data_IF_049412598698
#
_entry.id   IF_049412598698
#
_cell.length_a   1.000
_cell.length_b   1.000
_cell.length_c   1.000
_cell.angle_alpha   90.00
_cell.angle_beta   90.00
_cell.angle_gamma   90.00
#
_symmetry.space_group_name_H-M   'P 1'
#
loop_
_entity.id
_entity.type
_entity.pdbx_description
1 polymer ?
#
# COMPACT_ATOMS: atom_id res chain seq x y z
N UNK A 1 -15.94 -5.37 4.57
CA UNK A 1 -15.69 -5.32 5.67
C UNK A 1 -14.47 -6.31 5.86
N UNK A 2 -13.45 -6.08 6.66
CA UNK A 2 -11.93 -6.19 6.69
C UNK A 2 -11.81 -7.77 7.37
N UNK A 3 -11.12 -8.48 7.37
CA UNK A 3 -10.89 -9.39 8.30
C UNK A 3 -9.53 -8.90 9.41
N UNK A 4 -10.00 -8.72 10.25
CA UNK A 4 -8.98 -8.39 11.23
C UNK A 4 -7.95 -9.55 12.34
N UNK A 5 -8.43 -10.59 11.93
CA UNK A 5 -7.70 -11.78 12.57
C UNK A 5 -6.27 -12.05 11.47
N UNK A 6 -6.26 -11.23 10.29
CA UNK A 6 -5.08 -11.15 9.92
C UNK A 6 -4.07 -9.90 10.04
N UNK A 7 -4.77 -9.30 11.04
CA UNK A 7 -3.55 -8.08 11.20
C UNK A 7 -3.09 -8.11 12.49
N UNK A 8 -1.57 -8.26 12.03
CA UNK A 8 -0.38 -8.20 13.51
C UNK A 8 -0.66 -7.17 13.69
N UNK A 9 -0.24 -7.69 15.64
CA UNK A 9 -0.77 -6.57 16.27
C UNK A 9 0.79 -6.57 17.51
N UNK A 10 1.60 -7.40 16.92
CA UNK A 10 3.49 -7.41 17.65
C UNK A 10 3.54 -6.50 17.78
N UNK A 11 4.14 -6.22 19.37
CA UNK A 11 4.99 -4.56 19.51
C UNK A 11 6.36 -4.45 18.57
N UNK A 12 6.38 -3.30 18.11
CA UNK A 12 7.84 -2.67 17.07
C UNK A 12 8.68 -1.55 18.01
N UNK A 13 10.07 -1.99 17.43
CA UNK A 13 10.74 -0.10 18.23
C UNK A 13 10.69 0.69 17.33
N UNK A 14 10.62 2.00 17.70
CA UNK A 14 10.65 3.06 16.65
C UNK A 14 11.74 2.97 15.76
N UNK A 15 13.07 2.06 16.35
CA UNK A 15 14.55 2.07 14.98
C UNK A 15 13.82 0.96 13.94
N UNK A 16 12.97 0.00 14.55
CA UNK A 16 12.83 -1.02 13.70
C UNK A 16 12.40 -0.62 11.74
N UNK A 17 13.13 -1.17 11.04
CA UNK A 17 13.00 -0.70 9.74
C UNK A 17 11.95 -1.71 8.68
N UNK A 18 11.14 -2.19 9.69
CA UNK A 18 10.04 -2.61 9.28
C UNK A 18 9.40 -3.51 10.61
N UNK A 19 7.92 -3.33 10.02
CA UNK A 19 6.88 -3.40 10.63
C UNK A 19 5.97 -4.23 10.12
N UNK A 20 5.68 -5.11 10.95
CA UNK A 20 4.36 -6.37 10.34
C UNK A 20 3.31 -5.66 10.52
N UNK A 21 2.83 -5.68 8.88
CA UNK A 21 1.42 -5.31 9.24
C UNK A 21 -0.04 -6.46 9.08
N UNK A 22 0.59 -7.35 8.28
CA UNK A 22 -0.11 -8.69 8.29
C UNK A 22 0.30 -9.92 8.98
N UNK A 23 0.26 -10.59 9.80
CA UNK A 23 0.62 -12.23 10.46
C UNK A 23 1.09 -12.67 9.24
N UNK A 24 0.44 -12.74 8.32
CA UNK A 24 0.64 -13.42 6.98
C UNK A 24 0.50 -12.96 5.88
N UNK A 25 1.69 -12.09 5.05
CA UNK A 25 1.76 -11.18 4.06
C UNK A 25 1.70 -12.52 2.78
N UNK A 26 0.61 -11.97 1.77
CA UNK A 26 0.53 -12.79 0.64
C UNK A 26 1.88 -12.50 -0.46
N UNK A 27 1.60 -13.68 -0.95
CA UNK A 27 2.90 -13.82 -1.88
C UNK A 27 3.12 -12.66 -3.29
N UNK A 28 2.01 -12.46 -3.80
CA UNK A 28 1.40 -11.32 -4.32
C UNK A 28 0.05 -10.91 -4.38
N UNK A 29 -0.08 -9.92 -4.39
CA UNK A 29 -1.62 -9.08 -4.17
C UNK A 29 -2.33 -9.01 -5.12
N UNK A 30 -1.90 -9.92 -6.39
CA UNK A 30 -2.44 -9.89 -7.74
C UNK A 30 -4.07 -11.00 -7.10
N UNK A 31 -3.53 -12.30 -7.04
CA UNK A 31 -4.82 -12.74 -6.68
C UNK A 31 -6.10 -13.09 -5.50
N UNK A 32 -6.06 -11.89 -4.50
CA UNK A 32 -6.56 -11.69 -3.99
C UNK A 32 -6.44 -10.33 -3.26
N UNK A 33 -7.03 -9.37 -4.06
CA UNK A 33 -6.64 -7.79 -4.08
C UNK A 33 -7.02 -6.93 -2.81
N UNK A 34 -8.34 -7.78 -2.41
CA UNK A 34 -9.34 -7.08 -0.97
C UNK A 34 -8.38 -7.23 0.28
N UNK A 35 -6.97 -8.47 0.24
CA UNK A 35 -6.34 -8.45 1.17
C UNK A 35 -5.33 -6.74 1.44
N UNK A 36 -5.29 -5.96 0.21
CA UNK A 36 -4.85 -4.66 0.01
C UNK A 36 -5.65 -3.86 1.28
N UNK A 37 -6.86 -3.88 0.92
CA UNK A 37 -7.79 -3.23 2.10
C UNK A 37 -7.43 -3.68 3.93
N UNK A 38 -7.13 -4.78 3.91
CA UNK A 38 -6.45 -5.45 5.23
C UNK A 38 -5.52 -4.73 6.01
N UNK A 39 -4.54 -4.82 4.65
CA UNK A 39 -2.94 -3.98 4.79
C UNK A 39 -3.12 -2.89 5.08
N UNK A 40 -3.72 -1.72 3.98
CA UNK A 40 -3.81 -0.45 4.39
C UNK A 40 -4.04 -0.13 5.78
N UNK A 41 -5.41 -0.66 6.38
CA UNK A 41 -6.46 -0.51 7.66
C UNK A 41 -5.16 -0.95 8.56
N UNK A 42 -4.68 -1.83 8.45
CA UNK A 42 -3.59 -2.46 9.68
C UNK A 42 -2.77 -1.44 9.88
N UNK A 43 -1.81 -0.98 8.67
CA UNK A 43 -1.09 0.05 8.88
C UNK A 43 -1.53 1.40 9.17
N UNK A 44 -3.09 2.04 9.04
CA UNK A 44 -3.51 3.13 10.11
C UNK A 44 -4.02 2.48 11.52
N UNK A 45 -4.17 1.22 11.89
CA UNK A 45 -4.68 0.66 13.22
C UNK A 45 -2.84 0.40 13.70
N UNK A 46 -1.97 0.46 13.56
CA UNK A 46 -0.55 0.93 13.73
C UNK A 46 -0.14 1.81 14.25
N UNK A 47 -0.73 2.99 13.71
CA UNK A 47 -0.65 4.29 13.44
C UNK A 47 0.15 5.07 12.84
N UNK A 48 -0.06 4.39 11.39
CA UNK A 48 0.52 4.93 10.46
C UNK A 48 -0.42 6.30 9.66
N UNK A 49 0.55 7.37 9.78
CA UNK A 49 -0.01 8.76 8.98
C UNK A 49 -0.06 8.02 7.43
N UNK A 50 0.71 7.39 6.94
CA UNK A 50 0.76 7.96 5.51
C UNK A 50 1.17 6.15 4.79
N UNK A 51 0.57 5.98 3.37
CA UNK A 51 1.43 4.88 3.53
C UNK A 51 1.77 4.94 1.96
N UNK A 52 2.97 4.74 1.78
CA UNK A 52 3.64 4.77 0.10
C UNK A 52 3.81 3.53 -0.63
N UNK A 53 3.04 3.42 -2.11
CA UNK A 53 2.96 2.01 -2.54
C UNK A 53 3.86 2.44 -3.76
N UNK A 54 4.81 1.62 -4.50
CA UNK A 54 5.44 2.43 -5.36
C UNK A 54 6.01 0.82 -6.01
N UNK A 55 6.32 1.03 -7.61
CA UNK A 55 6.32 0.09 -8.16
C UNK A 55 8.18 -0.05 -8.13
N UNK A 56 8.24 -1.46 -8.35
CA UNK A 56 9.93 -1.99 -7.91
C UNK A 56 10.36 -1.63 -6.42
N UNK A 57 9.56 -1.51 -5.09
CA UNK A 57 9.69 -0.99 -4.22
C UNK A 57 8.86 -1.32 -3.56
N UNK A 58 9.24 -1.46 -1.64
CA UNK A 58 8.55 -2.34 -0.73
C UNK A 58 7.80 -1.05 -0.23
N UNK A 59 6.53 -1.29 -0.25
CA UNK A 59 5.58 -0.45 0.62
C UNK A 59 6.02 -0.29 1.75
N UNK A 60 5.67 1.45 2.31
CA UNK A 60 6.07 2.10 3.37
C UNK A 60 5.23 2.65 4.38
N UNK A 61 5.27 2.81 5.36
CA UNK A 61 4.57 2.83 6.19
C UNK A 61 4.93 4.38 6.98
N UNK A 62 4.43 5.29 7.32
CA UNK A 62 5.40 6.28 8.07
C UNK A 62 4.53 6.63 9.36
N UNK A 63 5.57 5.93 11.29
CA UNK A 63 4.96 6.41 12.07
C UNK A 63 5.65 6.94 12.45
N UNK A 64 5.05 8.00 13.52
CA UNK A 64 5.74 9.30 14.15
C UNK A 64 6.63 9.47 13.12
N UNK A 65 6.31 10.27 12.27
CA UNK A 65 7.57 10.71 11.10
C UNK A 65 8.78 9.91 10.70
N UNK A 66 8.22 8.95 10.83
CA UNK A 66 9.57 7.67 10.62
C UNK A 66 8.73 6.60 9.58
N UNK A 67 9.56 6.90 8.54
CA UNK A 67 9.62 5.55 7.92
C UNK A 67 10.12 4.10 7.85
N UNK A 68 8.95 3.53 7.68
CA UNK A 68 9.03 1.66 8.01
C UNK A 68 8.60 0.87 6.92
N UNK A 69 9.28 -0.02 6.57
CA UNK A 69 8.96 -1.27 5.74
C UNK A 69 7.48 -2.04 6.20
N UNK A 70 6.49 -1.94 5.46
CA UNK A 70 4.96 -2.29 5.74
C UNK A 70 5.17 -3.51 5.73
N UNK A 71 5.81 -4.25 3.99
CA UNK A 71 5.73 -5.81 3.72
C UNK A 71 7.20 -6.09 3.63
N UNK A 72 7.52 -7.35 3.59
CA UNK A 72 9.10 -7.86 3.40
C UNK A 72 9.71 -7.87 1.90
N UNK A 73 8.71 -7.92 1.21
CA UNK A 73 9.06 -8.09 -0.26
C UNK A 73 8.89 -6.66 -1.04
N UNK A 74 9.00 -6.40 -2.21
CA UNK A 74 8.74 -5.78 -3.13
C UNK A 74 7.83 -5.89 -4.16
N UNK A 75 7.43 -4.77 -3.93
CA UNK A 75 6.02 -5.16 -5.46
C UNK A 75 6.25 -4.74 -6.72
N UNK A 76 5.81 -5.83 -7.48
CA UNK A 76 6.05 -5.92 -9.01
C UNK A 76 5.11 -4.63 -9.95
N UNK A 77 5.10 -4.18 -10.42
CA UNK A 77 4.72 -3.16 -11.35
C UNK A 77 3.26 -3.63 -11.74
N UNK A 78 3.14 -4.80 -12.13
CA UNK A 78 1.92 -5.37 -12.21
C UNK A 78 1.14 -5.18 -11.21
N UNK A 79 1.52 -5.62 -9.88
CA UNK A 79 0.30 -5.85 -8.52
C UNK A 79 0.22 -4.11 -8.45
N UNK A 80 1.61 -3.33 -8.68
CA UNK A 80 0.64 -1.78 -8.40
C UNK A 80 -0.55 -1.28 -9.47
N UNK A 81 -0.11 -1.70 -10.52
CA UNK A 81 -1.05 -1.32 -11.55
C UNK A 81 -2.41 -2.20 -11.24
N UNK A 82 -2.35 -2.87 -10.63
CA UNK A 82 -3.78 -4.10 -10.39
C UNK A 82 -4.24 -3.41 -9.22
N UNK A 83 -3.64 -2.87 -8.36
CA UNK A 83 -3.79 -2.44 -7.07
C UNK A 83 -4.78 -1.32 -6.96
N UNK A 84 -4.10 -0.31 -8.27
CA UNK A 84 -4.16 1.18 -8.24
C UNK A 84 -5.85 0.76 -9.15
N UNK A 85 -6.13 -0.19 -9.93
CA UNK A 85 -7.32 -0.42 -10.32
C UNK A 85 -8.56 -0.54 -9.72
N UNK A 86 -7.63 -1.69 -8.72
CA UNK A 86 -8.97 -1.83 -7.33
C UNK A 86 -9.21 -0.41 -6.36
N UNK A 87 -8.30 0.16 -5.88
CA UNK A 87 -9.13 1.17 -5.36
C UNK A 87 -9.69 2.65 -6.29
N UNK A 88 -9.60 2.56 -7.21
CA UNK A 88 -9.56 3.14 -8.47
C UNK A 88 -11.25 2.72 -8.92
N UNK A 89 -11.96 1.61 -8.90
CA UNK A 89 -12.74 0.76 -9.27
C UNK A 89 -12.60 0.77 -10.55
N UNK A 90 -11.88 1.39 -11.69
CA UNK A 90 -11.61 0.92 -12.74
C UNK A 90 -10.31 0.62 -13.57
N UNK A 91 -10.28 -0.27 -14.72
CA UNK A 91 -9.49 -0.71 -14.86
C UNK A 91 -8.39 0.65 -15.62
N UNK A 92 -8.79 2.14 -15.90
CA UNK A 92 -8.03 3.06 -16.22
C UNK A 92 -7.45 3.56 -16.37
N UNK A 93 -7.31 3.66 -14.80
CA UNK A 93 -6.08 4.04 -13.66
C UNK A 93 -4.92 4.23 -14.05
N UNK A 94 -4.14 2.87 -14.28
CA UNK A 94 -2.76 3.42 -14.86
C UNK A 94 -2.78 3.54 -16.31
N UNK A 95 -3.27 3.52 -17.21
CA UNK A 95 -3.74 4.01 -18.23
C UNK A 95 -3.70 5.83 -18.36
N UNK A 96 -4.18 6.25 -17.39
CA UNK A 96 -4.31 7.42 -17.15
C UNK A 96 -3.26 8.02 -16.78
N UNK A 97 -2.63 7.25 -15.52
CA UNK A 97 -1.25 7.54 -15.30
C UNK A 97 0.05 7.61 -15.99
N UNK A 98 0.21 6.34 -16.93
CA UNK A 98 0.72 6.72 -18.33
C UNK A 98 0.85 7.60 -19.10
N UNK A 99 -0.39 8.38 -19.58
CA UNK A 99 -0.73 9.16 -19.94
C UNK A 99 -0.08 10.68 -19.34
N UNK A 100 1.00 10.41 -18.44
CA UNK A 100 1.20 11.46 -17.33
C UNK A 100 0.33 12.71 -16.50
N UNK A 101 -0.81 11.80 -16.09
CA UNK A 101 -1.91 12.68 -15.88
C UNK A 101 -2.16 12.31 -14.05
N UNK A 102 -2.12 12.35 -13.03
CA UNK A 102 -2.30 11.85 -11.49
C UNK A 102 -3.69 11.98 -11.19
N UNK A 103 -4.31 11.09 -10.40
CA UNK A 103 -5.25 10.94 -9.89
C UNK A 103 -5.41 11.76 -8.27
N UNK A 104 -6.35 12.36 -8.03
CA UNK A 104 -7.02 12.26 -6.45
C UNK A 104 -7.74 12.02 -6.33
N UNK A 105 -8.29 11.33 -5.08
CA UNK A 105 -9.34 10.82 -4.56
C UNK A 105 -9.17 10.27 -3.32
N UNK A 106 -10.92 10.41 -3.10
CA UNK A 106 -10.75 9.54 -1.58
C UNK A 106 -10.97 8.17 -1.49
N UNK A 107 -10.56 7.00 -0.90
CA UNK A 107 -10.88 5.74 -0.61
C UNK A 107 -11.44 5.36 0.36
N UNK A 108 -12.17 4.76 0.80
CA UNK A 108 -12.96 4.22 2.02
C UNK A 108 -13.07 2.75 2.20
N UNK A 109 -12.51 2.09 3.38
CA UNK A 109 -12.46 0.67 3.75
C UNK A 109 -13.70 0.35 4.81
N UNK A 110 -14.46 -0.19 4.61
CA UNK A 110 -15.56 -0.82 5.81
C UNK A 110 -14.63 -1.39 6.58
N UNK A 111 -14.13 -1.16 7.77
CA UNK A 111 -13.60 -1.80 9.08
C UNK A 111 -14.80 -2.91 9.89
N UNK A 112 -16.02 -2.00 9.93
CA UNK A 112 -16.92 -2.52 10.40
C UNK A 112 -18.34 -2.33 10.39
N UNK A 113 -19.39 -2.61 11.22
CA UNK A 113 -20.62 -2.22 10.45
C UNK A 113 -20.83 -0.92 11.05
N UNK A 114 -20.25 -0.42 11.58
CA UNK A 114 -20.19 1.27 12.67
C UNK A 114 -18.64 1.90 12.15
N UNK A 115 -17.97 1.47 11.24
CA UNK A 115 -16.64 2.24 11.22
C UNK A 115 -15.94 1.74 9.85
N UNK A 116 -15.36 2.74 9.40
CA UNK A 116 -15.23 3.09 8.18
C UNK A 116 -13.55 3.50 8.51
N UNK A 117 -12.67 3.29 7.51
CA UNK A 117 -11.02 3.79 7.36
C UNK A 117 -11.43 4.59 6.06
N UNK A 118 -11.07 6.03 6.26
CA UNK A 118 -10.73 6.83 4.72
C UNK A 118 -9.61 7.28 4.70
N UNK A 119 -9.04 7.30 3.52
CA UNK A 119 -7.89 7.55 2.75
C UNK A 119 -8.04 8.09 2.10
N UNK A 120 -6.90 9.32 1.70
CA UNK A 120 -6.24 10.08 0.72
C UNK A 120 -5.44 9.55 -0.13
N UNK A 121 -5.52 9.62 -1.38
CA UNK A 121 -4.86 8.65 -2.55
C UNK A 121 -4.60 9.49 -3.26
N UNK A 122 -2.91 10.15 -3.81
CA UNK A 122 -2.37 10.51 -4.59
C UNK A 122 -1.77 9.54 -5.21
N UNK A 123 -2.09 9.84 -6.50
CA UNK A 123 -1.39 8.82 -7.53
C UNK A 123 -0.58 9.40 -8.47
N UNK A 124 0.62 9.43 -8.73
CA UNK A 124 1.51 9.83 -10.01
C UNK A 124 1.98 9.14 -10.41
N UNK A 125 2.36 9.35 -12.11
CA UNK A 125 3.91 8.82 -12.37
C UNK A 125 4.85 8.75 -12.47
N UNK A 126 5.81 8.20 -12.33
CA UNK A 126 7.00 8.10 -12.07
C UNK A 126 8.01 7.71 -12.82
N UNK A 127 9.48 8.20 -13.56
CA UNK A 127 10.58 7.84 -13.85
C UNK A 127 11.25 6.93 -12.92
N UNK A 128 11.39 5.83 -13.36
CA UNK A 128 12.87 5.36 -12.42
C UNK A 128 14.18 6.00 -13.38
N UNK A 129 14.97 6.44 -13.26
CA UNK A 129 15.46 6.75 -13.89
C UNK A 129 17.00 5.53 -13.14
N UNK A 130 17.26 4.74 -14.12
CA UNK A 130 18.21 3.94 -13.77
C UNK A 130 19.46 4.16 -13.78
N UNK A 131 20.20 4.19 -13.04
CA UNK A 131 21.81 4.60 -13.24
C UNK A 131 22.68 3.52 -13.95
N UNK A 132 23.00 3.87 -14.83
CA UNK A 132 23.88 3.31 -16.06
C UNK A 132 24.49 1.84 -14.94
N UNK A 133 24.32 0.81 -15.70
CA UNK A 133 25.10 -0.35 -14.80
C UNK A 133 26.84 0.23 -15.16
N UNK A 134 27.41 -0.21 -14.08
CA UNK A 134 28.91 0.71 -13.88
C UNK A 134 29.74 -1.24 -14.83
N UNK A 135 30.37 -0.79 -16.06
CA UNK A 135 30.98 -1.68 -16.57
C UNK A 135 31.98 -2.35 -15.79
#
# INVERSE_FOLDING_TARGET
MIDESRLDDTPFKPTDSFVPVLKEEPTRFDSSPEIFDTFIVGAGKRGASDITIQSEARPRIQINSRQHFGTKRMLLRSEVDLLLSYIWRSSDAPSILRQGRCLDFSYEVQVSRHERHRFRVNATPITKTVAPASN
#
